data_IF_583423782098
#
_entry.id   IF_583423782098
#
_cell.length_a   1.000
_cell.length_b   1.000
_cell.length_c   1.000
_cell.angle_alpha   90.00
_cell.angle_beta   90.00
_cell.angle_gamma   90.00
#
_symmetry.space_group_name_H-M   'P 1'
#
loop_
_entity.id
_entity.type
_entity.pdbx_description
1 polymer ?
#
# COMPACT_ATOMS: atom_id res chain seq x y z
N UNK A 1 -7.16 15.63 21.89
CA UNK A 1 -7.91 14.35 21.12
C UNK A 1 -8.07 13.19 21.95
N UNK A 2 -8.73 12.21 22.34
CA UNK A 2 -9.02 11.39 22.78
C UNK A 2 -9.12 10.32 21.22
N UNK A 3 -7.35 9.99 20.75
CA UNK A 3 -7.20 9.05 19.47
C UNK A 3 -8.42 7.62 20.53
N UNK A 4 -9.44 7.12 20.19
CA UNK A 4 -9.85 5.76 20.43
C UNK A 4 -8.69 4.99 19.90
N UNK A 5 -8.49 4.32 20.80
CA UNK A 5 -7.16 2.98 20.22
C UNK A 5 -8.43 2.37 19.75
N UNK A 6 -7.75 2.33 18.00
CA UNK A 6 -8.49 1.52 17.06
C UNK A 6 -7.71 -0.07 17.49
N UNK A 7 -8.79 -0.75 17.69
CA UNK A 7 -8.01 -2.53 18.30
C UNK A 7 -6.91 -2.89 17.18
N UNK A 8 -5.88 -3.29 17.22
CA UNK A 8 -5.15 -3.79 16.13
C UNK A 8 -5.82 -4.55 15.33
N UNK A 9 -5.28 -4.47 13.85
CA UNK A 9 -5.72 -5.29 13.21
C UNK A 9 -4.93 -6.05 12.46
N UNK A 10 -4.54 -7.54 12.02
CA UNK A 10 -3.53 -7.98 11.60
C UNK A 10 -4.24 -7.53 10.05
N UNK A 11 -2.95 -7.15 9.23
CA UNK A 11 -3.56 -6.76 7.90
C UNK A 11 -2.75 -7.77 6.66
N UNK A 12 -3.77 -7.70 5.52
CA UNK A 12 -3.18 -7.91 4.30
C UNK A 12 -3.12 -6.97 3.41
N UNK A 13 -1.99 -6.44 2.37
CA UNK A 13 -2.24 -5.00 1.72
C UNK A 13 -1.92 -5.78 0.37
N UNK A 14 -2.31 -4.98 -0.86
CA UNK A 14 -2.16 -5.27 -2.21
C UNK A 14 -2.16 -4.08 -2.66
N UNK A 15 -0.44 -4.31 -3.34
CA UNK A 15 0.62 -3.42 -4.01
C UNK A 15 0.24 -3.47 -5.35
N UNK A 16 0.79 -2.76 -5.91
CA UNK A 16 1.52 -2.44 -7.44
C UNK A 16 2.31 -1.82 -7.85
N UNK A 17 3.22 -2.02 -8.29
CA UNK A 17 4.45 -2.07 -8.64
C UNK A 17 4.22 -0.72 -10.01
N UNK A 18 4.37 0.33 -9.91
CA UNK A 18 3.58 1.67 -10.56
C UNK A 18 5.34 1.91 -11.01
N UNK A 19 5.79 1.62 -12.32
CA UNK A 19 6.96 1.33 -12.96
C UNK A 19 6.86 2.94 -13.65
N UNK A 20 5.27 3.42 -14.50
CA UNK A 20 5.54 4.72 -14.88
C UNK A 20 5.71 5.64 -13.91
N UNK A 21 5.64 5.65 -12.78
CA UNK A 21 5.50 6.80 -12.03
C UNK A 21 6.88 6.36 -10.35
N UNK A 22 7.42 5.29 -11.10
CA UNK A 22 8.61 5.03 -10.24
C UNK A 22 8.05 5.11 -8.90
N UNK A 23 6.94 3.95 -8.65
CA UNK A 23 6.76 4.11 -6.64
C UNK A 23 5.82 2.84 -7.06
N UNK A 24 5.27 2.78 -5.48
CA UNK A 24 4.11 1.71 -4.92
C UNK A 24 3.03 1.98 -4.57
N UNK A 25 1.83 1.82 -5.08
CA UNK A 25 0.15 1.81 -5.19
C UNK A 25 -0.07 1.30 -4.52
N UNK A 26 -0.82 1.11 -3.23
CA UNK A 26 -1.89 0.65 -2.37
C UNK A 26 -3.38 0.51 -2.90
N UNK A 27 -3.78 -0.78 -3.36
CA UNK A 27 -4.79 -0.74 -3.94
C UNK A 27 -5.79 -1.53 -3.32
N UNK A 28 -5.42 -1.65 -2.02
CA UNK A 28 -6.69 -2.08 -1.05
C UNK A 28 -6.06 -2.90 0.04
N UNK A 29 -6.47 -4.08 0.64
CA UNK A 29 -6.47 -4.81 1.67
C UNK A 29 -8.00 -5.17 2.49
N UNK A 30 -7.45 -6.13 3.26
CA UNK A 30 -8.27 -6.35 4.22
C UNK A 30 -7.90 -6.81 5.60
N UNK A 31 -8.40 -6.64 6.90
CA UNK A 31 -7.81 -6.59 8.13
C UNK A 31 -8.41 -7.83 8.47
N UNK A 32 -8.20 -8.47 9.89
CA UNK A 32 -8.35 -9.81 10.69
C UNK A 32 -8.18 -9.02 12.31
N UNK A 33 -9.57 -9.59 13.09
CA UNK A 33 -8.97 -9.29 14.89
C UNK A 33 -8.31 -10.70 15.24
N UNK A 34 -7.49 -11.88 14.49
CA UNK A 34 -7.37 -12.86 14.96
C UNK A 34 -6.33 -13.12 14.17
N UNK A 35 -5.37 -13.15 14.34
CA UNK A 35 -4.03 -13.58 13.79
C UNK A 35 -4.09 -15.54 13.43
N UNK A 36 -5.18 -15.77 13.76
CA UNK A 36 -5.36 -17.36 13.35
C UNK A 36 -5.68 -16.93 12.23
N UNK A 37 -6.69 -16.57 11.96
CA UNK A 37 -7.29 -16.12 10.68
C UNK A 37 -6.89 -15.44 9.80
N UNK A 38 -6.34 -14.35 9.94
CA UNK A 38 -5.13 -13.43 9.31
C UNK A 38 -4.19 -14.64 8.16
N UNK A 39 -3.61 -15.53 9.35
CA UNK A 39 -2.44 -16.51 9.16
C UNK A 39 -3.33 -17.37 7.59
N UNK A 40 -4.49 -18.61 7.70
CA UNK A 40 -5.28 -18.83 7.16
C UNK A 40 -5.57 -18.29 5.73
N UNK A 41 -5.61 -17.31 5.74
CA UNK A 41 -5.93 -16.54 4.69
C UNK A 41 -5.00 -16.28 3.56
N UNK A 42 -3.37 -15.62 4.45
CA UNK A 42 -2.27 -15.96 4.15
C UNK A 42 -1.79 -16.83 3.53
N UNK A 43 -2.14 -18.05 4.07
CA UNK A 43 -1.78 -19.69 3.38
C UNK A 43 -2.74 -19.86 2.30
N UNK A 44 -3.87 -19.75 2.26
CA UNK A 44 -4.47 -20.26 1.26
C UNK A 44 -4.53 -19.15 0.20
N UNK A 45 -3.79 -17.91 -0.04
CA UNK A 45 -3.56 -17.33 -1.01
C UNK A 45 -2.78 -17.81 -2.08
N UNK A 46 -3.77 -17.48 -3.68
CA UNK A 46 -2.99 -17.89 -4.78
C UNK A 46 -1.85 -16.87 -5.03
N UNK A 47 -0.67 -17.77 -5.18
CA UNK A 47 0.44 -17.26 -5.99
C UNK A 47 0.50 -16.85 -7.35
N UNK A 48 1.68 -15.84 -7.70
CA UNK A 48 1.78 -15.94 -8.81
C UNK A 48 2.83 -17.39 -9.33
N UNK A 49 2.94 -17.91 -10.40
CA UNK A 49 3.74 -19.02 -10.53
C UNK A 49 4.97 -18.58 -11.20
N UNK A 50 4.72 -17.49 -12.08
CA UNK A 50 5.87 -16.12 -12.73
C UNK A 50 6.41 -15.62 -11.47
N UNK A 51 6.85 -15.34 -10.43
CA UNK A 51 7.13 -14.65 -9.19
C UNK A 51 7.42 -12.96 -9.80
N UNK A 52 8.40 -13.16 -9.73
CA UNK A 52 9.08 -11.60 -10.04
C UNK A 52 9.05 -11.57 -11.96
N UNK A 53 8.64 -12.33 -12.20
CA UNK A 53 8.44 -12.11 -13.67
C UNK A 53 7.21 -12.23 -14.18
N UNK A 54 6.40 -11.85 -13.25
CA UNK A 54 4.98 -11.87 -13.40
C UNK A 54 4.63 -10.18 -14.12
N UNK A 55 3.75 -10.04 -15.07
CA UNK A 55 4.01 -8.63 -15.81
C UNK A 55 3.02 -7.52 -14.92
N UNK A 56 2.29 -8.45 -14.27
CA UNK A 56 1.05 -7.46 -12.94
C UNK A 56 1.55 -6.58 -11.91
N UNK A 57 2.89 -7.27 -11.80
CA UNK A 57 3.82 -6.27 -10.78
C UNK A 57 2.67 -5.85 -9.31
N UNK A 58 2.25 -7.62 -9.22
CA UNK A 58 1.53 -7.42 -7.65
C UNK A 58 1.73 -7.90 -6.60
N UNK A 59 1.59 -7.15 -5.77
CA UNK A 59 2.07 -7.67 -4.37
C UNK A 59 1.19 -7.84 -3.43
N UNK A 60 1.32 -8.91 -2.32
CA UNK A 60 0.32 -8.90 -1.29
C UNK A 60 1.18 -8.73 -0.22
N UNK A 61 1.12 -7.53 0.74
CA UNK A 61 1.46 -7.91 1.91
C UNK A 61 1.71 -7.85 3.11
N UNK A 62 1.76 -9.06 3.63
CA UNK A 62 1.52 -9.57 5.29
C UNK A 62 2.13 -8.12 6.11
N UNK A 63 1.19 -7.83 6.67
CA UNK A 63 1.66 -6.96 7.88
C UNK A 63 0.96 -6.75 9.50
N UNK A 64 1.88 -7.09 10.34
CA UNK A 64 1.67 -7.42 11.74
C UNK A 64 0.40 -6.41 12.43
N UNK A 65 0.52 -6.36 13.39
CA UNK A 65 -0.72 -5.49 14.21
C UNK A 65 -0.22 -3.88 14.00
N UNK A 66 1.26 -3.66 14.32
CA UNK A 66 1.53 -2.45 14.13
C UNK A 66 1.54 -1.81 12.81
N UNK A 67 1.73 -2.65 11.69
CA UNK A 67 1.33 -2.18 10.56
C UNK A 67 2.36 -2.45 10.16
N UNK A 68 3.76 -3.05 10.47
CA UNK A 68 5.13 -3.58 9.85
C UNK A 68 5.05 -4.74 8.44
N UNK A 69 5.72 -4.63 7.91
CA UNK A 69 5.60 -5.44 6.70
C UNK A 69 6.39 -6.65 7.44
N UNK A 70 6.49 -8.29 7.59
CA UNK A 70 6.75 -9.06 7.42
C UNK A 70 6.69 -10.01 7.09
N UNK A 71 6.24 -10.51 6.00
CA UNK A 71 6.31 -11.01 4.40
C UNK A 71 5.67 -11.05 3.38
N UNK A 72 6.09 -11.08 1.89
CA UNK A 72 5.04 -10.55 0.75
C UNK A 72 5.01 -11.89 -0.33
N UNK A 73 4.07 -11.63 -0.99
CA UNK A 73 3.52 -12.90 -2.23
C UNK A 73 3.03 -11.67 -3.24
N UNK A 74 3.92 -12.68 -4.57
CA UNK A 74 3.46 -12.16 -5.56
C UNK A 74 2.26 -12.77 -6.16
N UNK A 75 1.26 -11.87 -6.81
CA UNK A 75 -0.51 -12.47 -7.08
C UNK A 75 -0.14 -12.07 -8.56
N UNK A 76 -1.65 -12.82 -9.19
CA UNK A 76 -1.69 -12.54 -10.31
C UNK A 76 -2.77 -11.70 -10.54
N UNK A 77 -2.97 -10.93 -11.39
CA UNK A 77 -4.16 -9.65 -12.05
C UNK A 77 -5.39 -10.18 -11.31
N UNK A 78 -6.01 -11.73 -11.34
CA UNK A 78 -6.81 -12.05 -11.07
C UNK A 78 -7.25 -12.39 -9.78
N UNK A 79 -6.03 -12.93 -8.79
CA UNK A 79 -6.38 -12.79 -7.33
C UNK A 79 -6.32 -11.80 -6.94
N UNK A 80 -5.86 -10.37 -7.37
CA UNK A 80 -6.01 -9.51 -6.81
C UNK A 80 -7.66 -8.75 -7.19
N UNK A 81 -7.97 -8.95 -8.00
CA UNK A 81 -9.25 -8.53 -8.88
C UNK A 81 -10.51 -9.66 -7.93
N UNK A 82 -9.99 -10.71 -7.29
CA UNK A 82 -11.07 -11.47 -6.95
C UNK A 82 -10.98 -11.10 -5.54
N UNK A 83 -9.84 -10.78 -4.56
CA UNK A 83 -9.94 -10.49 -3.41
C UNK A 83 -10.33 -9.45 -2.68
N UNK A 84 -9.97 -8.41 -4.00
CA UNK A 84 -10.91 -6.74 -3.84
C UNK A 84 -11.83 -6.67 -4.87
N UNK A 85 -12.73 -7.41 -5.14
CA UNK A 85 -14.00 -7.49 -5.70
C UNK A 85 -14.10 -6.22 -7.08
N UNK A 86 -13.12 -5.78 -7.36
CA UNK A 86 -13.27 -4.72 -8.37
C UNK A 86 -12.10 -5.30 -9.29
N UNK A 87 -12.40 -4.67 -10.76
CA UNK A 87 -11.17 -4.21 -11.97
C UNK A 87 -10.10 -4.16 -11.44
N UNK A 88 -9.14 -4.77 -11.91
CA UNK A 88 -7.54 -3.80 -11.74
C UNK A 88 -7.37 -2.63 -12.02
N UNK A 89 -7.78 -2.54 -13.26
CA UNK A 89 -7.60 -0.96 -13.85
C UNK A 89 -8.45 -0.17 -13.16
N UNK A 90 -9.25 0.00 -12.66
CA UNK A 90 -9.92 0.83 -11.72
C UNK A 90 -9.05 0.75 -10.51
N UNK A 91 -8.94 -0.09 -10.08
CA UNK A 91 -7.95 0.16 -8.69
C UNK A 91 -7.09 0.57 -8.53
N UNK A 92 -5.93 0.68 -9.49
CA UNK A 92 -5.03 1.21 -10.28
C UNK A 92 -4.72 2.80 -10.26
N UNK A 93 -6.22 3.06 -11.30
CA UNK A 93 -6.36 3.87 -11.15
C UNK A 93 -6.66 5.47 -9.91
N UNK A 94 -7.84 4.58 -9.32
CA UNK A 94 -8.18 5.27 -8.08
C UNK A 94 -6.71 5.14 -6.83
N UNK A 95 -6.01 3.96 -6.81
CA UNK A 95 -4.63 4.01 -5.82
C UNK A 95 -3.56 5.08 -6.55
N UNK A 96 -3.74 5.29 -7.95
CA UNK A 96 -2.60 6.55 -8.49
C UNK A 96 -2.90 7.67 -8.21
N UNK A 97 -4.42 7.62 -8.17
CA UNK A 97 -4.92 9.36 -7.38
C UNK A 97 -4.56 10.05 -6.20
N UNK A 98 -4.23 8.84 -5.25
CA UNK A 98 -4.06 8.82 -3.97
C UNK A 98 -2.83 8.87 -3.16
N UNK A 99 -2.21 8.38 -4.51
CA UNK A 99 -0.33 8.11 -4.02
C UNK A 99 0.69 9.32 -4.70
N UNK A 100 1.31 10.20 -3.75
CA UNK A 100 2.10 11.13 -3.95
C UNK A 100 3.67 10.40 -4.16
N UNK A 101 3.84 10.27 -5.69
CA UNK A 101 5.03 9.86 -6.11
C UNK A 101 6.30 10.54 -5.70
N UNK A 102 5.99 11.98 -5.61
CA UNK A 102 6.86 12.87 -5.09
C UNK A 102 7.09 13.94 -4.43
N UNK A 103 7.77 14.58 -3.74
CA UNK A 103 7.84 15.27 -2.32
C UNK A 103 6.93 16.81 -2.80
N UNK A 104 7.19 17.25 -3.88
CA UNK A 104 6.34 17.89 -4.84
C UNK A 104 4.58 17.60 -4.43
N UNK A 105 4.07 16.43 -4.67
CA UNK A 105 2.99 16.38 -4.88
C UNK A 105 2.78 16.28 -3.56
N UNK A 106 3.07 15.46 -2.56
CA UNK A 106 2.82 15.38 -1.28
C UNK A 106 2.44 16.94 -0.48
N UNK A 107 3.57 17.79 -0.76
CA UNK A 107 3.45 19.27 0.09
C UNK A 107 2.49 20.02 -0.87
N UNK A 108 1.94 19.65 -2.55
CA UNK A 108 0.89 20.09 -2.73
C UNK A 108 -0.25 19.67 -2.27
N UNK A 109 -0.30 18.23 -1.39
CA UNK A 109 -1.59 17.56 -0.99
C UNK A 109 -1.57 18.25 0.43
N UNK A 110 -0.84 18.81 0.77
CA UNK A 110 -0.32 19.32 2.83
C UNK A 110 -0.27 20.26 2.45
N UNK A 111 -0.69 21.69 2.43
CA UNK A 111 -0.08 23.23 2.82
C UNK A 111 0.18 23.16 4.01
N UNK A 112 -0.14 22.85 5.25
CA UNK A 112 0.37 22.55 6.63
C UNK A 112 1.69 21.90 6.44
N UNK A 113 2.18 20.78 6.03
CA UNK A 113 3.64 20.12 5.84
C UNK A 113 4.15 21.21 5.03
N UNK A 114 3.55 21.52 3.69
CA UNK A 114 4.56 22.55 2.82
C UNK A 114 4.67 23.44 3.83
N UNK A 115 4.59 24.25 4.74
CA UNK A 115 4.81 25.45 5.39
C UNK A 115 5.62 24.81 6.44
N UNK A 116 5.46 23.57 6.82
CA UNK A 116 6.48 23.58 8.10
C UNK A 116 7.94 23.12 7.16
N UNK A 117 7.67 22.23 5.87
CA UNK A 117 8.95 21.88 5.19
C UNK A 117 9.92 23.23 4.56
N UNK A 118 9.18 24.46 4.57
CA UNK A 118 9.70 25.68 3.50
C UNK A 118 10.43 26.06 4.93
N UNK A 119 9.64 26.48 6.53
CA UNK A 119 10.10 27.00 7.32
C UNK A 119 11.89 26.07 8.16
N UNK A 120 12.13 25.55 7.39
CA UNK A 120 13.21 24.25 8.04
C UNK A 120 14.42 24.43 6.69
N UNK A 121 14.05 25.35 6.08
CA UNK A 121 14.89 25.68 4.40
C UNK A 121 15.85 26.86 5.29
N UNK A 122 16.92 26.53 5.87
CA UNK A 122 17.90 27.20 6.49
C UNK A 122 18.58 28.24 5.27
N UNK A 123 18.62 29.63 4.98
CA UNK A 123 19.29 30.57 3.77
C UNK A 123 20.42 29.66 3.79
N UNK A 124 20.66 29.20 2.49
CA UNK A 124 22.16 29.04 2.47
C UNK A 124 23.04 30.21 2.50
N UNK A 125 23.99 30.19 3.77
CA UNK A 125 24.99 31.11 4.08
C UNK A 125 25.46 31.63 2.28
N UNK A 126 24.97 32.75 2.03
CA UNK A 126 25.79 33.67 0.98
C UNK A 126 27.54 33.85 0.96
#
# INVERSE_FOLDING_TARGET
MNVKAVKPVWCIAITFGDEENNGFVTLGGAGWESQVEWESQWSAMPVSEKGNADPAMLIADKLDVDGDLIDEKRITAETAELLLGRPLNELIAEGRAKTCFTVGQLLDSDPELAAKFRSHRTPAAS
#
